data_IF_106835728506
#
_entry.id   IF_106835728506
#
_cell.length_a   1.000
_cell.length_b   1.000
_cell.length_c   1.000
_cell.angle_alpha   90.00
_cell.angle_beta   90.00
_cell.angle_gamma   90.00
#
_symmetry.space_group_name_H-M   'P 1'
#
loop_
_entity.id
_entity.type
_entity.pdbx_description
1 polymer ?
#
# COMPACT_ATOMS: atom_id res chain seq x y z
N UNK A 1 -16.53 13.19 -3.14
CA UNK A 1 -15.57 14.50 -2.49
C UNK A 1 -14.49 13.73 -3.54
N UNK A 2 -13.05 14.46 -4.10
CA UNK A 2 -11.88 13.46 -4.94
C UNK A 2 -11.46 12.97 -3.50
N UNK A 3 -10.92 11.96 -3.46
CA UNK A 3 -9.85 11.40 -2.42
C UNK A 3 -8.99 11.83 -2.37
N UNK A 4 -7.92 11.58 -1.28
CA UNK A 4 -6.32 12.45 -1.22
C UNK A 4 -6.22 13.56 -1.07
N UNK A 5 -6.90 15.02 -1.03
CA UNK A 5 -7.01 15.75 -0.78
C UNK A 5 -6.27 16.59 0.28
N UNK A 6 -6.69 16.06 1.61
CA UNK A 6 -6.07 16.34 2.82
C UNK A 6 -5.35 15.15 3.15
N UNK A 7 -4.05 15.99 3.83
CA UNK A 7 -2.97 15.18 4.51
C UNK A 7 -3.27 14.78 5.55
N UNK A 8 -3.29 13.15 5.75
CA UNK A 8 -3.11 12.88 7.13
C UNK A 8 -2.54 13.67 8.27
N UNK A 9 -3.01 13.32 9.76
CA UNK A 9 -2.42 14.31 10.53
C UNK A 9 -1.10 13.69 10.77
N UNK A 10 -1.19 12.78 11.02
CA UNK A 10 0.00 11.97 11.04
C UNK A 10 1.61 12.24 10.52
N UNK A 11 0.92 11.96 8.61
CA UNK A 11 2.25 12.09 7.59
C UNK A 11 2.75 13.87 8.24
N UNK A 12 1.44 15.27 8.35
CA UNK A 12 2.01 16.09 8.65
C UNK A 12 2.95 15.84 9.78
N UNK A 13 2.37 15.77 11.10
CA UNK A 13 3.13 15.76 12.34
C UNK A 13 4.76 15.37 12.09
N UNK A 14 4.82 14.01 11.06
CA UNK A 14 6.08 13.74 10.86
C UNK A 14 6.95 14.43 9.85
N UNK A 15 6.21 15.24 9.40
CA UNK A 15 7.04 16.59 8.34
C UNK A 15 7.09 15.95 7.01
N UNK A 16 6.28 15.03 6.54
CA UNK A 16 6.78 14.58 5.05
C UNK A 16 6.45 15.04 3.83
N UNK A 17 5.60 16.16 3.74
CA UNK A 17 5.34 16.61 2.97
C UNK A 17 6.48 18.04 2.28
N UNK A 18 6.47 19.32 3.39
CA UNK A 18 7.22 19.81 3.15
C UNK A 18 8.63 20.42 3.79
N UNK A 19 9.45 18.85 4.28
CA UNK A 19 10.82 18.83 4.42
C UNK A 19 11.60 19.26 3.61
N UNK A 20 12.45 19.45 3.31
CA UNK A 20 13.83 19.64 2.10
C UNK A 20 14.28 18.03 2.49
N UNK A 21 14.71 17.12 1.23
CA UNK A 21 15.42 16.59 0.90
C UNK A 21 16.69 16.17 1.60
N UNK A 22 16.59 15.51 2.69
CA UNK A 22 17.80 15.12 3.46
C UNK A 22 18.61 14.05 3.83
N UNK A 23 17.48 12.67 2.87
CA UNK A 23 18.11 11.43 3.29
C UNK A 23 19.56 10.98 2.19
N UNK A 24 20.63 10.29 2.10
CA UNK A 24 20.90 9.48 1.19
C UNK A 24 19.83 8.46 0.45
N UNK A 25 20.42 8.66 -0.65
CA UNK A 25 20.15 7.65 -2.28
C UNK A 25 21.27 6.77 -3.08
N UNK A 26 21.34 5.96 -3.18
CA UNK A 26 22.78 5.23 -3.80
C UNK A 26 21.89 4.05 -3.84
N UNK A 27 22.58 3.29 -5.08
CA UNK A 27 22.10 2.18 -5.56
C UNK A 27 22.34 0.94 -4.73
N UNK A 28 23.08 0.57 -3.41
CA UNK A 28 23.18 0.06 -2.43
C UNK A 28 21.84 0.39 -1.31
N UNK A 29 21.23 1.00 -1.23
CA UNK A 29 20.20 1.60 -0.40
C UNK A 29 18.76 1.02 -1.24
N UNK A 30 19.08 1.46 -2.53
CA UNK A 30 17.56 0.70 -3.42
C UNK A 30 17.61 -0.71 -3.82
N UNK A 31 19.02 -1.45 -3.51
CA UNK A 31 18.86 -2.90 -3.68
C UNK A 31 18.14 -3.54 -2.53
N UNK A 32 18.79 -3.09 -1.48
CA UNK A 32 18.41 -3.06 -0.22
C UNK A 32 16.56 -3.30 0.14
N UNK A 33 15.83 -2.57 -0.75
CA UNK A 33 14.78 -2.21 -0.50
C UNK A 33 14.14 -2.88 -1.50
N UNK A 34 14.21 -3.52 -2.60
CA UNK A 34 14.12 -4.21 -3.51
C UNK A 34 13.81 -5.63 -3.27
N UNK A 35 14.71 -5.69 -2.52
CA UNK A 35 15.00 -7.06 -1.63
C UNK A 35 15.73 -7.18 0.05
N UNK A 36 14.57 -6.89 0.78
CA UNK A 36 14.52 -6.37 2.19
C UNK A 36 14.93 -7.96 3.18
N UNK A 37 14.58 -9.01 2.75
CA UNK A 37 14.34 -10.00 3.36
C UNK A 37 15.28 -10.73 4.43
N UNK A 38 16.33 -10.61 4.05
CA UNK A 38 17.92 -11.34 4.79
C UNK A 38 18.43 -10.13 6.24
N UNK A 39 17.79 -8.72 5.95
CA UNK A 39 18.16 -7.94 7.02
C UNK A 39 17.01 -7.65 8.18
N UNK A 40 15.64 -8.51 7.14
CA UNK A 40 14.49 -7.54 8.28
C UNK A 40 13.28 -8.91 8.47
N UNK A 41 14.09 -10.35 8.45
CA UNK A 41 13.46 -11.21 8.58
C UNK A 41 12.29 -11.28 9.59
N UNK A 42 12.75 -10.98 10.99
CA UNK A 42 11.52 -10.34 12.07
C UNK A 42 10.63 -9.25 11.57
N UNK A 43 10.46 -8.55 10.83
CA UNK A 43 9.78 -7.65 10.32
C UNK A 43 8.54 -8.45 9.77
N UNK A 44 9.15 -9.42 8.45
CA UNK A 44 8.56 -10.18 7.95
C UNK A 44 7.58 -11.18 8.38
N UNK A 45 7.81 -11.86 9.51
CA UNK A 45 7.15 -12.67 9.98
C UNK A 45 6.28 -12.01 10.71
N UNK A 46 6.55 -10.52 11.16
CA UNK A 46 5.11 -9.88 11.86
C UNK A 46 4.18 -9.75 11.03
N UNK A 47 4.39 -9.45 9.36
CA UNK A 47 4.18 -9.25 8.22
C UNK A 47 2.95 -10.29 7.65
N UNK A 48 3.36 -11.48 8.22
CA UNK A 48 2.91 -12.83 7.85
C UNK A 48 1.68 -13.11 9.13
N UNK A 49 1.58 -12.47 9.82
CA UNK A 49 0.42 -12.49 10.71
C UNK A 49 -1.06 -11.64 10.55
N UNK A 50 -1.08 -11.05 9.30
CA UNK A 50 -2.04 -10.40 8.89
C UNK A 50 -2.38 -10.66 7.72
N UNK A 51 -3.94 -10.57 7.59
CA UNK A 51 -4.34 -11.47 5.97
C UNK A 51 -4.11 -10.05 5.09
N UNK A 52 -4.34 -10.99 4.19
CA UNK A 52 -4.03 -10.52 2.83
C UNK A 52 -4.97 -9.43 2.37
N UNK A 53 -5.74 -9.11 2.40
CA UNK A 53 -6.57 -7.72 2.63
C UNK A 53 -5.56 -6.70 3.66
N UNK A 54 -5.48 -7.40 4.84
CA UNK A 54 -4.64 -6.40 5.48
C UNK A 54 -3.61 -5.90 5.21
N UNK A 55 -3.02 -6.35 4.17
CA UNK A 55 -1.23 -6.27 3.88
C UNK A 55 -1.34 -5.06 2.46
N UNK A 56 -2.65 -5.71 2.03
CA UNK A 56 -2.62 -4.23 0.70
C UNK A 56 -3.34 -3.39 1.07
N UNK A 57 -4.19 -3.02 2.36
CA UNK A 57 -4.66 -2.42 2.45
C UNK A 57 -3.08 -1.28 3.54
N UNK A 58 -2.71 -1.96 4.07
CA UNK A 58 -1.24 -1.64 4.55
C UNK A 58 0.02 -1.07 3.49
N UNK A 59 -0.13 -1.77 2.71
CA UNK A 59 0.61 -1.16 1.27
C UNK A 59 0.03 0.03 0.98
N UNK A 60 -1.38 0.16 0.79
CA UNK A 60 -2.13 1.32 0.05
C UNK A 60 -2.05 2.64 0.70
N UNK A 61 -2.06 2.33 2.47
CA UNK A 61 -1.80 3.34 3.14
C UNK A 61 -0.21 3.63 3.41
N UNK A 62 0.41 3.23 3.31
CA UNK A 62 2.55 2.98 2.89
C UNK A 62 2.42 3.74 2.10
N UNK A 63 1.20 3.50 0.92
CA UNK A 63 1.62 4.39 -0.19
C UNK A 63 1.63 5.71 -0.31
N UNK A 64 0.55 6.39 0.30
CA UNK A 64 0.27 7.50 0.81
C UNK A 64 1.09 8.38 1.56
N UNK A 65 1.68 7.80 2.37
CA UNK A 65 3.25 8.46 3.08
C UNK A 65 4.53 8.90 1.94
N UNK A 66 4.89 7.82 0.81
CA UNK A 66 5.19 8.20 -0.13
C UNK A 66 4.12 9.20 -1.30
N UNK A 67 3.23 8.96 -1.50
CA UNK A 67 2.57 10.07 -2.14
C UNK A 67 2.73 11.37 -1.51
N UNK A 68 2.20 11.54 -0.26
CA UNK A 68 2.64 13.05 0.24
C UNK A 68 4.18 13.73 0.55
N UNK A 69 4.72 12.61 0.74
CA UNK A 69 6.86 13.42 0.46
C UNK A 69 6.92 13.65 -1.18
N UNK A 70 6.35 12.73 -2.09
CA UNK A 70 6.47 13.99 -3.55
C UNK A 70 5.70 14.30 -4.55
N UNK A 71 4.83 14.86 -3.66
CA UNK A 71 3.61 15.13 -4.16
C UNK A 71 4.08 16.63 -4.95
N UNK A 72 4.47 17.54 -4.56
CA UNK A 72 4.78 18.87 -5.30
C UNK A 72 5.91 18.68 -5.70
N UNK A 73 7.09 17.19 -5.55
CA UNK A 73 8.14 17.29 -6.14
C UNK A 73 8.34 16.39 -7.52
N UNK A 74 7.55 15.58 -7.60
CA UNK A 74 6.89 14.93 -8.74
C UNK A 74 5.88 15.24 -9.59
N UNK A 75 6.05 14.95 -10.90
CA UNK A 75 4.32 15.28 -12.02
C UNK A 75 3.96 13.59 -11.50
N UNK A 76 5.11 12.80 -11.41
CA UNK A 76 4.61 10.77 -11.31
C UNK A 76 3.34 10.61 -10.09
N UNK A 77 3.42 11.90 -9.24
CA UNK A 77 2.56 11.99 -7.86
C UNK A 77 0.97 11.38 -8.15
N UNK A 78 0.60 11.53 -9.59
CA UNK A 78 -0.60 11.48 -9.81
C UNK A 78 -0.91 10.18 -10.43
N UNK A 79 0.32 9.53 -11.04
CA UNK A 79 0.25 8.11 -11.41
C UNK A 79 0.34 7.53 -9.46
N UNK A 80 0.94 7.89 -8.31
CA UNK A 80 0.81 7.07 -7.19
C UNK A 80 -0.23 7.33 -6.60
N UNK A 81 -1.28 8.35 -7.17
CA UNK A 81 -2.45 8.70 -6.22
C UNK A 81 -3.42 7.94 -7.23
N UNK A 82 -3.35 7.47 -8.37
CA UNK A 82 -4.24 6.28 -9.40
C UNK A 82 -3.93 4.96 -8.62
N UNK A 83 -2.81 5.05 -8.60
CA UNK A 83 -2.67 3.61 -7.68
C UNK A 83 -2.61 2.75 -6.18
N UNK A 84 -2.75 4.14 -5.32
CA UNK A 84 -3.74 4.49 -3.89
C UNK A 84 -5.03 3.84 -3.99
N UNK A 85 -5.79 4.98 -5.20
CA UNK A 85 -6.91 4.56 -5.22
C UNK A 85 -7.36 3.03 -5.60
N UNK A 86 -6.51 2.55 -6.70
CA UNK A 86 -6.96 1.16 -7.55
C UNK A 86 -6.75 0.08 -6.42
N UNK A 87 -5.78 0.35 -5.41
CA UNK A 87 -5.16 -0.64 -4.19
C UNK A 87 -6.74 -0.94 -3.18
N UNK A 88 -7.05 0.47 -3.02
CA UNK A 88 -8.60 0.13 -2.14
C UNK A 88 -9.70 0.13 -3.00
N UNK A 89 -9.85 0.38 -4.20
CA UNK A 89 -10.65 -0.58 -4.79
C UNK A 89 -10.85 -1.87 -5.17
N UNK A 90 -9.14 -2.71 -4.84
CA UNK A 90 -8.95 -3.78 -5.31
C UNK A 90 -9.42 -4.90 -3.87
N UNK A 91 -9.13 -4.52 -2.64
CA UNK A 91 -9.70 -4.92 -1.75
C UNK A 91 -11.39 -4.95 -1.41
N UNK A 92 -11.78 -4.05 -2.41
CA UNK A 92 -13.34 -4.93 -2.67
C UNK A 92 -13.93 -6.04 -3.32
N UNK A 93 -12.79 -5.62 -4.43
CA UNK A 93 -13.13 -6.84 -5.61
C UNK A 93 -12.24 -6.33 -6.49
N UNK A 94 -10.70 -7.32 -6.70
CA UNK A 94 -9.83 -7.14 -7.68
C UNK A 94 -10.26 -6.86 -9.14
N UNK A 95 -11.25 -8.00 -9.30
CA UNK A 95 -11.93 -7.86 -10.82
C UNK A 95 -12.64 -6.40 -11.29
N UNK A 96 -12.75 -5.50 -10.12
CA UNK A 96 -13.20 -3.91 -10.79
C UNK A 96 -11.80 -3.51 -11.15
N UNK A 97 -10.21 -3.98 -11.10
CA UNK A 97 -9.23 -3.23 -11.24
C UNK A 97 -8.32 -4.17 -12.42
N UNK A 98 -7.64 -3.05 -13.20
CA UNK A 98 -5.96 -4.19 -14.37
C UNK A 98 -5.19 -3.67 -13.43
N UNK A 99 -4.01 -4.65 -14.24
CA UNK A 99 -2.98 -4.19 -13.66
C UNK A 99 -2.11 -3.31 -13.37
N UNK A 100 -1.56 -3.16 -12.41
CA UNK A 100 -0.85 -2.33 -11.71
C UNK A 100 0.31 -1.87 -12.74
N UNK A 101 0.48 -2.05 -13.89
CA UNK A 101 1.54 -1.75 -14.96
C UNK A 101 2.77 -0.91 -14.76
N UNK A 102 3.79 -1.31 -14.72
CA UNK A 102 4.83 -0.51 -14.82
C UNK A 102 6.37 -0.70 -15.05
N UNK A 103 6.85 0.59 -15.83
CA UNK A 103 8.24 0.20 -16.54
C UNK A 103 8.72 -0.68 -17.05
N UNK A 104 7.83 -1.14 -18.58
CA UNK A 104 8.23 -2.42 -19.16
C UNK A 104 9.26 -2.48 -19.67
N UNK A 105 9.35 -1.15 -20.55
CA UNK A 105 10.22 -0.85 -21.03
C UNK A 105 11.74 -0.47 -20.56
N UNK A 106 11.77 0.05 -18.87
CA UNK A 106 12.74 0.23 -18.54
C UNK A 106 13.32 1.30 -18.61
N UNK A 107 12.41 2.36 -18.88
CA UNK A 107 12.91 3.72 -19.24
C UNK A 107 12.60 4.68 -17.82
N UNK A 108 11.84 4.35 -16.72
CA UNK A 108 11.45 5.32 -15.62
C UNK A 108 13.53 5.63 -15.13
N UNK A 109 13.86 6.41 -15.06
CA UNK A 109 15.04 6.32 -13.52
C UNK A 109 14.57 6.21 -12.31
N UNK A 110 15.85 5.32 -12.13
CA UNK A 110 15.73 4.78 -10.78
C UNK A 110 16.55 5.25 -9.75
N UNK A 111 17.22 6.42 -10.53
CA UNK A 111 18.87 7.79 -9.85
C UNK A 111 17.90 8.86 -9.04
N UNK A 112 18.68 9.12 -8.71
CA UNK A 112 18.38 10.42 -7.79
C UNK A 112 17.80 10.70 -6.51
N UNK A 113 17.62 11.44 -6.14
CA UNK A 113 16.64 11.63 -4.86
C UNK A 113 15.01 11.29 -4.48
N UNK A 114 14.52 11.74 -6.27
CA UNK A 114 13.20 11.80 -6.12
C UNK A 114 12.50 10.35 -6.71
N UNK A 115 13.48 10.22 -8.06
CA UNK A 115 12.95 9.28 -9.02
C UNK A 115 13.14 7.88 -8.83
N UNK A 116 14.37 8.09 -8.02
CA UNK A 116 14.91 6.90 -7.44
C UNK A 116 13.45 5.78 -6.35
N UNK A 117 13.66 6.82 -5.21
CA UNK A 117 12.51 6.00 -4.60
C UNK A 117 10.89 6.21 -5.06
N UNK A 118 10.39 6.91 -5.83
CA UNK A 118 9.44 6.43 -7.03
C UNK A 118 9.43 5.18 -7.73
N UNK A 119 10.18 5.35 -8.29
CA UNK A 119 10.49 3.79 -8.96
C UNK A 119 10.23 2.24 -7.95
N UNK A 120 11.05 2.84 -6.43
CA UNK A 120 10.97 1.59 -5.96
C UNK A 120 9.75 1.61 -5.58
N UNK A 121 8.82 2.60 -5.55
CA UNK A 121 7.76 2.66 -4.83
C UNK A 121 6.69 2.11 -5.97
N UNK A 122 6.85 2.23 -7.12
CA UNK A 122 6.00 1.99 -8.45
C UNK A 122 6.31 0.05 -8.26
N UNK A 123 7.35 0.16 -8.52
CA UNK A 123 7.74 -1.38 -8.48
C UNK A 123 7.48 -2.42 -7.65
N UNK A 124 7.32 -2.19 -6.08
CA UNK A 124 7.18 -2.40 -5.10
C UNK A 124 5.48 -2.67 -5.01
N UNK A 125 4.56 -1.36 -5.10
CA UNK A 125 3.22 -1.84 -5.40
C UNK A 125 3.07 -2.48 -6.73
N UNK A 126 3.28 -2.61 -7.65
CA UNK A 126 3.48 -3.47 -8.85
C UNK A 126 3.14 -5.31 -8.45
N UNK A 127 4.53 -5.34 -7.66
CA UNK A 127 4.26 -6.44 -7.13
C UNK A 127 3.75 -6.93 -6.46
N UNK A 128 3.45 -6.37 -5.24
CA UNK A 128 2.20 -6.72 -4.33
C UNK A 128 0.80 -6.47 -4.81
N UNK A 129 0.42 -6.25 -6.32
CA UNK A 129 -1.08 -5.74 -6.72
C UNK A 129 -1.20 -7.44 -7.42
N UNK A 130 -0.01 -8.20 -8.45
CA UNK A 130 0.39 -8.92 -9.09
C UNK A 130 -0.03 -10.24 -8.18
N UNK A 131 0.51 -10.33 -6.80
CA UNK A 131 0.99 -11.78 -5.80
C UNK A 131 -0.37 -11.70 -5.28
N UNK A 132 -1.28 -10.42 -4.38
CA UNK A 132 -2.67 -10.05 -3.88
C UNK A 132 -3.45 -10.55 -4.82
N UNK A 133 -3.08 -10.47 -6.06
CA UNK A 133 -4.62 -11.16 -7.22
C UNK A 133 -4.39 -12.86 -7.57
N UNK A 134 -3.23 -12.94 -7.28
CA UNK A 134 -2.77 -14.20 -7.28
C UNK A 134 -2.73 -15.25 -6.01
N UNK A 135 -3.41 -14.62 -4.98
CA UNK A 135 -3.38 -15.28 -3.46
C UNK A 135 -2.34 -15.42 -2.89
N UNK A 136 -0.73 -14.87 -3.32
CA UNK A 136 0.23 -15.96 -3.14
C UNK A 136 0.97 -15.29 -1.64
N UNK A 137 1.35 -16.36 -0.90
CA UNK A 137 2.13 -16.39 0.26
C UNK A 137 3.49 -15.17 0.35
N UNK A 138 3.64 -14.57 -0.98
CA UNK A 138 4.77 -14.28 -1.07
C UNK A 138 4.32 -12.19 -0.91
N UNK A 139 3.17 -11.83 -0.62
CA UNK A 139 2.60 -10.74 -0.50
C UNK A 139 3.63 -9.85 0.34
N UNK A 140 3.95 -10.73 1.71
CA UNK A 140 4.25 -9.54 2.88
C UNK A 140 6.13 -9.05 2.74
N UNK A 141 7.02 -9.68 1.59
CA UNK A 141 8.63 -9.16 1.42
C UNK A 141 7.87 -8.21 0.71
N UNK A 142 7.55 -7.88 -0.38
CA UNK A 142 6.62 -6.99 -1.31
C UNK A 142 6.28 -5.69 -0.50
N UNK A 143 5.73 -5.58 0.57
CA UNK A 143 4.91 -4.69 1.81
C UNK A 143 5.92 -4.10 2.48
N UNK A 144 6.57 -5.15 2.63
CA UNK A 144 8.13 -5.06 3.74
C UNK A 144 9.05 -3.96 3.06
N UNK A 145 9.21 -4.15 1.51
CA UNK A 145 10.11 -3.47 0.76
C UNK A 145 9.58 -1.95 0.68
N UNK A 146 7.89 -1.64 0.30
CA UNK A 146 7.78 -0.37 1.08
C UNK A 146 7.83 0.14 1.90
N UNK A 147 7.42 -0.75 3.12
CA UNK A 147 7.08 -0.27 4.88
C UNK A 147 8.89 0.30 4.65
N UNK A 148 9.90 -0.24 4.70
CA UNK A 148 11.29 0.26 4.47
C UNK A 148 11.78 1.79 4.12
N UNK A 149 11.05 1.70 2.49
CA UNK A 149 10.86 3.27 1.45
C UNK A 149 10.48 4.10 2.70
N UNK A 150 9.33 3.86 2.52
CA UNK A 150 8.50 5.10 3.51
C UNK A 150 9.29 5.36 4.47
N UNK A 151 9.92 4.52 5.33
CA UNK A 151 10.25 4.76 6.74
C UNK A 151 11.72 6.05 6.37
N UNK A 152 12.48 5.25 5.45
CA UNK A 152 13.52 5.41 4.51
C UNK A 152 13.45 7.09 4.30
N UNK A 153 12.58 7.20 3.96
CA UNK A 153 12.35 8.70 3.21
C UNK A 153 11.60 10.05 4.04
N UNK A 154 11.50 9.21 5.32
CA UNK A 154 10.42 10.31 6.28
C UNK A 154 11.66 10.48 7.28
N UNK A 155 11.25 11.95 7.64
CA UNK A 155 12.38 13.00 8.10
C UNK A 155 12.41 12.57 9.78
N UNK A 156 11.01 12.57 10.43
CA UNK A 156 10.66 11.90 10.95
C UNK A 156 10.50 10.38 11.72
N UNK A 157 11.18 9.68 11.30
CA UNK A 157 11.24 8.24 11.41
C UNK A 157 10.68 7.61 12.62
N UNK A 158 10.46 8.16 14.22
CA UNK A 158 10.05 7.62 14.92
C UNK A 158 8.41 7.78 14.93
N UNK A 159 8.06 8.83 14.53
CA UNK A 159 6.55 9.30 14.04
C UNK A 159 6.11 8.15 13.32
N UNK A 160 6.89 7.74 12.05
CA UNK A 160 6.50 6.53 11.47
C UNK A 160 6.80 4.93 12.53
N UNK A 161 7.58 5.39 12.77
CA UNK A 161 7.60 4.13 13.33
C UNK A 161 6.14 3.69 14.18
N UNK A 162 6.29 4.79 15.35
CA UNK A 162 4.91 4.86 15.83
C UNK A 162 3.65 4.73 15.44
N UNK A 163 3.61 5.50 14.05
CA UNK A 163 2.33 4.94 13.11
C UNK A 163 2.72 3.28 12.76
N UNK A 164 3.39 2.91 12.42
CA UNK A 164 3.47 1.37 11.89
C UNK A 164 3.12 0.39 12.97
N UNK A 165 4.18 0.85 14.18
CA UNK A 165 3.81 -0.50 15.50
C UNK A 165 2.16 -0.13 15.99
N UNK A 166 1.58 1.08 15.85
CA UNK A 166 0.32 0.59 16.31
C UNK A 166 -0.98 0.59 15.36
N UNK A 167 -0.15 0.40 14.15
CA UNK A 167 -1.38 -0.31 13.16
C UNK A 167 -1.12 -1.48 13.06
N UNK A 168 0.26 -2.52 13.01
CA UNK A 168 0.18 -3.36 12.87
C UNK A 168 -0.29 -4.33 14.01
N UNK A 169 -0.07 -3.75 15.05
CA UNK A 169 -0.79 -4.53 16.30
C UNK A 169 -2.62 -4.61 16.10
N UNK A 170 -2.68 -3.54 15.63
CA UNK A 170 -4.43 -3.06 15.20
C UNK A 170 -4.54 -4.09 14.19
N UNK A 171 -3.73 -4.86 13.37
CA UNK A 171 -4.15 -5.34 11.83
C UNK A 171 -3.86 -6.85 12.40
N UNK A 172 -2.89 -7.22 13.34
CA UNK A 172 -2.82 -8.37 13.77
C UNK A 172 -4.09 -9.06 14.84
N UNK A 173 -4.25 -8.30 15.57
CA UNK A 173 -5.75 -8.75 16.43
C UNK A 173 -7.08 -8.66 15.70
N UNK A 174 -7.41 -7.59 14.27
CA UNK A 174 -8.68 -7.54 13.80
C UNK A 174 -8.97 -8.57 12.24
N UNK A 175 -7.32 -8.66 11.68
CA UNK A 175 -7.08 -8.77 9.99
C UNK A 175 -6.34 -10.22 10.41
N UNK A 176 -6.40 -11.13 11.63
CA UNK A 176 -5.05 -12.05 10.97
C UNK A 176 -5.25 -12.89 10.58
N UNK A 177 -4.07 -13.58 9.89
CA UNK A 177 -4.24 -14.63 9.22
C UNK A 177 -4.85 -15.75 9.04
N UNK A 178 -5.56 -16.02 8.46
CA UNK A 178 -6.31 -17.47 8.65
C UNK A 178 -5.63 -18.72 8.22
N UNK A 179 -4.37 -18.74 7.27
CA UNK A 179 -4.08 -19.59 6.80
C UNK A 179 -2.59 -19.68 7.23
N UNK A 180 -2.63 -20.17 8.37
CA UNK A 180 -1.38 -20.75 9.60
C UNK A 180 -0.79 -21.74 9.07
N UNK A 181 -0.90 -22.64 7.78
CA UNK A 181 -0.88 -23.80 7.75
C UNK A 181 0.95 -24.04 7.21
N UNK A 182 1.31 -25.12 7.86
CA UNK A 182 2.64 -25.39 8.19
C UNK A 182 3.72 -24.97 6.69
N UNK A 183 4.85 -24.04 7.19
CA UNK A 183 5.62 -23.62 6.17
C UNK A 183 6.18 -24.73 5.04
N UNK A 184 5.94 -25.89 4.79
CA UNK A 184 5.95 -26.90 3.97
C UNK A 184 5.75 -26.84 2.57
N UNK A 185 3.81 -26.49 2.77
CA UNK A 185 3.60 -26.24 1.88
C UNK A 185 3.23 -24.86 0.90
N UNK A 186 4.53 -23.90 1.23
CA UNK A 186 3.87 -22.07 0.96
C UNK A 186 4.14 -22.10 -0.61
N UNK A 187 4.64 -23.07 -1.49
CA UNK A 187 5.30 -22.73 -2.86
C UNK A 187 4.24 -22.99 -3.50
N UNK A 188 2.94 -24.06 -3.25
CA UNK A 188 2.21 -24.15 -4.07
C UNK A 188 0.65 -24.00 -3.14
N UNK A 189 0.46 -23.27 -2.68
CA UNK A 189 -0.54 -23.20 -1.60
C UNK A 189 -1.07 -21.60 -2.30
N UNK A 190 -2.78 -21.45 -2.54
CA UNK A 190 -3.14 -20.06 -3.00
C UNK A 190 -3.65 -19.67 -1.27
N UNK A 191 -3.74 -18.47 -1.26
CA UNK A 191 -4.26 -18.06 0.04
C UNK A 191 -5.79 -17.58 -0.05
N UNK A 192 -6.85 -17.79 0.12
CA UNK A 192 -8.18 -17.30 -0.30
C UNK A 192 -8.53 -16.53 0.54
N UNK A 193 -8.60 -15.46 0.00
CA UNK A 193 -8.70 -14.09 1.11
C UNK A 193 -10.17 -13.47 0.56
N UNK A 194 -10.89 -14.69 0.08
CA UNK A 194 -12.83 -14.22 -0.42
C UNK A 194 -13.07 -14.13 0.62
N UNK A 195 -12.82 -14.25 2.19
CA UNK A 195 -13.41 -14.51 3.84
C UNK A 195 -12.80 -13.67 4.29
N UNK A 196 -11.76 -12.83 3.73
CA UNK A 196 -10.98 -11.79 4.63
C UNK A 196 -12.22 -10.76 4.69
N UNK A 197 -12.52 -10.12 6.17
CA UNK A 197 -12.99 -8.73 6.28
C UNK A 197 -12.41 -7.84 5.45
N UNK A 198 -12.94 -6.92 4.75
CA UNK A 198 -12.59 -5.57 4.09
C UNK A 198 -11.70 -4.50 5.01
N UNK A 199 -11.09 -3.76 4.81
CA UNK A 199 -10.20 -2.76 5.02
C UNK A 199 -10.26 -1.47 4.37
N UNK A 200 -10.52 -0.20 5.31
CA UNK A 200 -10.65 0.94 5.11
C UNK A 200 -9.64 1.81 5.57
N UNK A 201 -9.75 2.68 4.21
CA UNK A 201 -8.27 3.74 4.78
C UNK A 201 -8.64 4.69 6.03
N UNK A 202 -9.96 4.91 6.74
CA UNK A 202 -9.42 5.48 7.67
C UNK A 202 -9.31 4.56 8.89
N UNK A 203 -9.29 3.53 8.76
CA UNK A 203 -8.48 2.29 9.59
C UNK A 203 -7.25 3.02 9.95
N UNK A 204 -6.16 3.56 8.93
CA UNK A 204 -4.85 3.91 9.40
C UNK A 204 -4.64 5.58 9.53
N UNK A 205 -5.57 6.11 9.52
CA UNK A 205 -5.42 8.01 9.10
C UNK A 205 -6.24 8.43 9.98
N UNK A 206 -7.51 8.09 10.80
CA UNK A 206 -8.64 8.98 11.47
C UNK A 206 -8.79 7.71 13.07
N UNK A 207 -7.61 8.96 13.85
CA UNK A 207 -7.59 8.47 15.21
C UNK A 207 -9.17 7.86 16.19
N UNK A 208 -9.58 8.46 15.39
CA UNK A 208 -11.56 8.19 16.47
C UNK A 208 -12.44 7.33 15.34
N UNK A 209 -11.43 6.18 14.49
CA UNK A 209 -12.29 4.90 13.78
C UNK A 209 -11.89 3.89 15.19
N UNK A 210 -13.09 3.48 15.53
CA UNK A 210 -12.88 2.30 15.78
C UNK A 210 -13.71 1.15 14.57
N UNK A 211 -12.96 0.06 14.75
CA UNK A 211 -12.75 -0.83 14.30
C UNK A 211 -14.54 -1.67 14.20
N UNK A 212 -15.59 -1.65 13.39
CA UNK A 212 -16.10 -2.36 12.87
C UNK A 212 -16.42 -2.89 11.30
N UNK A 213 -16.79 -4.25 11.10
CA UNK A 213 -16.83 -4.84 9.91
C UNK A 213 -17.58 -3.45 8.69
N UNK A 214 -18.84 -3.68 9.52
CA UNK A 214 -20.20 -2.26 8.53
C UNK A 214 -19.33 -0.82 8.43
N UNK A 215 -19.20 -0.68 9.28
CA UNK A 215 -18.06 0.71 8.88
C UNK A 215 -17.59 1.03 8.07
N UNK A 216 -16.57 -0.22 8.26
CA UNK A 216 -15.16 -0.51 7.31
C UNK A 216 -15.69 -0.32 5.92
N UNK A 217 -16.14 -1.48 5.57
CA UNK A 217 -17.60 -1.89 4.11
C UNK A 217 -17.94 -0.08 3.61
N UNK A 218 -18.46 0.20 4.30
CA UNK A 218 -19.22 1.85 4.38
C UNK A 218 -18.09 2.69 3.49
N UNK A 219 -16.91 2.82 4.72
CA UNK A 219 -15.96 3.99 4.07
C UNK A 219 -14.98 3.29 3.14
N UNK A 220 -14.74 2.16 3.16
CA UNK A 220 -14.29 1.70 2.08
C UNK A 220 -14.88 1.83 0.62
N UNK A 221 -16.27 1.56 0.61
CA UNK A 221 -17.06 2.22 -0.65
C UNK A 221 -17.46 3.69 -0.81
N UNK A 222 -17.65 4.48 0.11
CA UNK A 222 -17.58 5.98 0.05
C UNK A 222 -16.49 6.13 -0.45
N UNK A 223 -15.11 5.67 0.21
CA UNK A 223 -13.87 6.30 -0.83
C UNK A 223 -13.63 5.29 -1.96
N UNK A 224 -14.17 4.45 -2.36
CA UNK A 224 -14.25 3.45 -3.99
C UNK A 224 -14.98 5.17 -4.67
N UNK A 225 -16.46 5.09 -4.04
CA UNK A 225 -17.27 5.88 -5.33
C UNK A 225 -16.70 7.62 -5.69
N UNK A 226 -15.89 7.47 -5.04
CA UNK A 226 -15.20 8.96 -5.10
C UNK A 226 -13.87 9.24 -6.33
N UNK A 227 -13.81 7.68 -6.09
CA UNK A 227 -12.45 7.32 -7.71
C UNK A 227 -13.32 8.22 -8.78
N UNK A 228 -12.36 8.98 -9.51
CA UNK A 228 -12.00 9.37 -11.34
C UNK A 228 -12.10 8.44 -12.27
N UNK A 229 -13.14 7.42 -12.59
CA UNK A 229 -12.77 6.65 -13.62
C UNK A 229 -12.49 6.78 -14.63
N UNK A 230 -12.69 7.71 -15.12
CA UNK A 230 -12.58 8.67 -16.70
C UNK A 230 -10.61 8.60 -16.61
N UNK A 231 -10.01 9.12 -15.33
CA UNK A 231 -8.39 9.40 -15.10
C UNK A 231 -7.63 8.16 -14.60
N UNK A 232 -8.64 7.48 -13.72
CA UNK A 232 -7.56 6.62 -13.07
C UNK A 232 -7.96 5.49 -14.34
N UNK A 233 -6.53 5.02 -14.55
CA UNK A 233 -6.53 3.58 -15.55
C UNK A 233 -6.30 2.43 -15.25
N UNK A 234 -6.52 2.42 -14.28
CA UNK A 234 -5.96 1.15 -13.26
C UNK A 234 -7.50 0.73 -12.63
N UNK A 235 -8.64 1.55 -12.71
CA UNK A 235 -9.98 1.30 -12.39
C UNK A 235 -10.86 1.24 -13.60
N UNK A 236 -11.50 -0.36 -13.57
CA UNK A 236 -12.81 -0.26 -14.57
C UNK A 236 -13.86 0.13 -14.08
N UNK A 237 -14.47 1.03 -14.88
CA UNK A 237 -15.95 1.12 -14.64
C UNK A 237 -16.75 0.12 -14.85
N UNK A 238 -17.43 0.60 -13.65
CA UNK A 238 -18.46 -0.87 -13.69
C UNK A 238 -19.68 -0.15 -14.41
N UNK A 239 -19.58 -1.10 -15.48
CA UNK A 239 -20.80 -1.19 -16.26
C UNK A 239 -22.25 -1.00 -15.09
N UNK A 240 -22.74 -0.39 -15.38
CA UNK A 240 -24.19 0.48 -14.81
C UNK A 240 -24.93 -0.72 -15.98
N UNK A 241 -25.30 -2.04 -15.46
CA UNK A 241 -26.66 -2.70 -15.99
C UNK A 241 -27.70 -2.03 -15.86
N UNK A 242 -28.35 -1.39 -16.53
CA UNK A 242 -29.11 -0.99 -17.20
C UNK A 242 -30.31 -1.81 -16.09
N UNK A 243 -30.62 -1.69 -15.15
CA UNK A 243 -31.80 -2.18 -14.53
C UNK A 243 -32.96 -2.49 -15.34
N UNK A 244 -33.37 -3.43 -15.95
CA UNK A 244 -34.41 -4.03 -16.93
C UNK A 244 -35.69 -4.02 -15.96
#
# INVERSE_FOLDING_TARGET
MKNLKKIPKIIVQAKVADHLIDYKWTPKIMEKLIDPVGENEGLEHILNQISHKASMGLAAATLEWIFWRFKELSTKSEDIRQRIETMWSSIENPENTNDLVFDIELDFPANNYIDGPIWVSLMNVRMIDILYKKGSNFLQTETLGLILLARHITPKKKTFDKWFDDNINKLINFYPNQNLNSVNDLEDSLYDYSKDPVICREFFFDSSFEYNEEQSKKALSDFISNINYQKNQYCIKRKEYASA
#
